data_IF_578318552234
#
_entry.id   IF_578318552234
#
_cell.length_a   1.000
_cell.length_b   1.000
_cell.length_c   1.000
_cell.angle_alpha   90.00
_cell.angle_beta   90.00
_cell.angle_gamma   90.00
#
_symmetry.space_group_name_H-M   'P 1'
#
loop_
_entity.id
_entity.type
_entity.pdbx_description
1 polymer ?
#
# COMPACT_ATOMS: atom_id res chain seq x y z
N UNK A 1 -11.27 8.06 20.21
CA UNK A 1 -10.38 9.00 19.71
C UNK A 1 -9.90 8.54 18.07
N UNK A 2 -9.98 9.50 17.34
CA UNK A 2 -8.64 9.08 16.23
C UNK A 2 -7.62 9.57 16.35
N UNK A 3 -6.67 8.44 15.65
CA UNK A 3 -5.62 8.45 15.85
C UNK A 3 -4.94 9.51 15.03
N UNK A 4 -3.89 10.41 15.22
CA UNK A 4 -3.05 11.55 14.80
C UNK A 4 -3.07 10.56 12.70
N UNK A 5 -3.06 11.54 11.97
CA UNK A 5 -2.57 10.78 10.70
C UNK A 5 -0.95 10.45 10.94
N UNK A 6 -0.64 9.56 10.59
CA UNK A 6 1.12 9.26 10.49
C UNK A 6 1.81 9.23 9.45
N UNK A 7 0.83 8.58 7.79
CA UNK A 7 1.28 9.09 6.53
C UNK A 7 0.45 9.59 5.82
N UNK A 8 0.88 10.77 4.84
CA UNK A 8 0.24 11.56 3.68
C UNK A 8 0.73 10.97 2.42
N UNK A 9 -0.40 11.83 1.36
CA UNK A 9 0.46 12.08 0.38
C UNK A 9 -0.29 12.17 -1.08
N UNK A 10 0.13 12.01 -1.75
CA UNK A 10 -0.45 11.98 -3.34
C UNK A 10 0.42 10.89 -4.17
N UNK A 11 -0.70 10.15 -4.69
CA UNK A 11 -0.62 9.32 -5.68
C UNK A 11 -0.84 9.71 -7.34
N UNK A 12 -0.09 10.14 -8.08
CA UNK A 12 -0.03 10.13 -9.53
C UNK A 12 0.43 9.32 -10.39
N UNK A 13 -0.32 9.49 -11.90
CA UNK A 13 0.77 8.61 -12.94
C UNK A 13 1.08 9.30 -14.10
N UNK A 14 1.76 9.29 -15.05
CA UNK A 14 1.87 10.15 -16.72
C UNK A 14 1.86 8.80 -17.04
N UNK A 15 -0.01 9.60 -17.91
CA UNK A 15 -0.70 8.75 -18.93
C UNK A 15 -0.07 8.84 -20.18
N UNK A 16 -0.41 7.63 -20.91
CA UNK A 16 0.84 7.63 -22.43
C UNK A 16 0.46 9.05 -23.19
N UNK A 17 -0.32 9.94 -22.86
CA UNK A 17 -0.31 11.41 -23.57
C UNK A 17 0.51 12.40 -22.49
N UNK A 18 1.44 11.25 -22.21
CA UNK A 18 2.56 12.20 -21.39
C UNK A 18 1.70 13.52 -20.13
N UNK A 19 0.07 13.36 -20.02
CA UNK A 19 0.13 14.09 -19.01
C UNK A 19 -0.14 13.18 -17.39
N UNK A 20 0.41 14.12 -16.35
CA UNK A 20 0.22 13.40 -14.93
C UNK A 20 -1.20 13.90 -14.45
N UNK A 21 -1.97 12.48 -14.08
CA UNK A 21 -2.91 12.45 -13.53
C UNK A 21 -2.95 12.00 -12.29
N UNK A 22 -3.97 12.26 -11.67
CA UNK A 22 -4.54 11.58 -10.03
C UNK A 22 -4.26 10.01 -10.11
N UNK A 23 -3.69 9.35 -9.57
CA UNK A 23 -4.19 8.06 -9.47
C UNK A 23 -5.16 7.06 -8.66
N UNK A 24 -6.75 8.06 -8.41
CA UNK A 24 -7.12 7.42 -7.77
C UNK A 24 -7.74 6.09 -7.45
N UNK A 25 -7.42 5.30 -6.54
CA UNK A 25 -7.96 4.19 -6.23
C UNK A 25 -6.59 3.37 -5.82
N UNK A 26 -5.45 4.09 -6.26
CA UNK A 26 -4.27 3.34 -6.08
C UNK A 26 -4.34 2.79 -4.41
N UNK A 27 -3.55 2.10 -3.96
CA UNK A 27 -3.95 0.88 -2.89
C UNK A 27 -2.38 1.58 -2.10
N UNK A 28 -2.04 1.57 -0.90
CA UNK A 28 -1.21 1.80 -0.14
C UNK A 28 -1.23 1.08 1.51
N UNK A 29 -0.30 -0.11 1.19
CA UNK A 29 -0.17 -1.03 2.14
C UNK A 29 1.22 -0.48 3.24
N UNK A 30 1.40 -0.59 4.80
CA UNK A 30 2.22 -0.34 5.39
C UNK A 30 2.22 -1.00 6.58
N UNK A 31 3.47 -2.06 6.00
CA UNK A 31 3.90 -3.18 6.85
C UNK A 31 4.69 -2.94 7.83
N UNK A 32 4.66 -3.42 9.39
CA UNK A 32 5.47 -2.89 9.83
C UNK A 32 6.83 -3.76 10.05
N UNK A 33 7.80 -3.18 10.27
CA UNK A 33 9.31 -4.29 10.28
C UNK A 33 8.90 -5.99 10.89
N UNK A 34 8.21 -5.32 12.16
CA UNK A 34 8.08 -6.33 13.66
C UNK A 34 6.61 -6.26 13.49
N UNK A 35 5.88 -7.51 12.77
CA UNK A 35 4.51 -7.93 12.98
C UNK A 35 4.01 -8.34 14.75
N UNK A 36 2.73 -8.07 14.97
CA UNK A 36 2.02 -8.89 16.01
C UNK A 36 1.86 -10.27 15.29
N UNK A 37 2.20 -11.29 16.02
CA UNK A 37 1.26 -12.55 15.20
C UNK A 37 1.93 -12.94 13.99
N UNK A 38 1.64 -14.65 13.68
CA UNK A 38 1.90 -15.17 12.39
C UNK A 38 0.82 -15.40 10.99
N UNK A 39 -0.13 -15.25 11.59
CA UNK A 39 -1.50 -15.51 10.90
C UNK A 39 -1.21 -14.69 9.59
N UNK A 40 -1.80 -14.97 8.30
CA UNK A 40 -1.26 -14.68 7.25
C UNK A 40 -2.49 -13.99 6.97
N UNK A 41 -2.27 -13.06 5.88
CA UNK A 41 -3.64 -11.90 5.88
C UNK A 41 -3.78 -12.63 4.34
N UNK A 42 -5.29 -12.52 4.39
CA UNK A 42 -6.02 -12.93 2.34
C UNK A 42 -5.86 -11.59 2.01
N UNK A 43 -5.62 -12.15 0.63
CA UNK A 43 -5.38 -10.74 -0.45
C UNK A 43 -6.82 -9.98 -0.49
N UNK A 44 -8.01 -11.03 -0.87
CA UNK A 44 -9.36 -10.65 -1.17
C UNK A 44 -9.79 -9.27 -0.86
N UNK A 45 -9.96 -9.02 0.38
CA UNK A 45 -9.57 -7.79 1.08
C UNK A 45 -8.90 -6.43 0.39
N UNK A 46 -7.63 -6.54 0.05
CA UNK A 46 -7.05 -5.55 -0.64
C UNK A 46 -7.02 -5.11 -1.85
N UNK A 47 -7.97 -6.58 -2.65
CA UNK A 47 -7.90 -6.45 -4.34
C UNK A 47 -8.58 -5.39 -4.31
N UNK A 48 -8.65 -4.34 -5.83
CA UNK A 48 -9.46 -3.55 -6.74
C UNK A 48 -10.74 -4.25 -6.65
N UNK A 49 -11.52 -3.28 -6.21
CA UNK A 49 -13.01 -3.84 -6.40
C UNK A 49 -13.20 -4.64 -5.54
N UNK A 50 -12.82 -5.17 -3.99
CA UNK A 50 -13.17 -5.23 -2.90
C UNK A 50 -14.28 -5.13 -2.58
N UNK A 51 -15.25 -5.94 -1.91
CA UNK A 51 -16.86 -5.79 -1.21
C UNK A 51 -16.17 -5.24 0.21
N UNK A 52 -16.89 -4.13 0.21
CA UNK A 52 -16.80 -3.18 1.42
C UNK A 52 -16.16 -3.80 2.58
N UNK A 53 -17.35 -5.03 2.86
CA UNK A 53 -17.23 -5.80 4.05
C UNK A 53 -15.56 -6.83 4.06
N UNK A 54 -14.99 -7.06 3.04
CA UNK A 54 -13.79 -7.70 2.61
C UNK A 54 -12.52 -6.49 3.03
N UNK A 55 -12.70 -5.45 2.65
CA UNK A 55 -12.15 -4.03 2.32
C UNK A 55 -11.93 -3.88 4.03
N UNK A 56 -13.17 -4.05 4.61
CA UNK A 56 -12.77 -3.32 6.26
C UNK A 56 -12.59 -4.52 7.21
N UNK A 57 -12.46 -5.68 6.80
CA UNK A 57 -11.85 -6.97 7.20
C UNK A 57 -10.19 -6.73 7.08
N UNK A 58 -9.84 -6.53 5.50
CA UNK A 58 -8.84 -6.21 5.63
C UNK A 58 -7.94 -5.34 6.43
N UNK A 59 -8.69 -4.44 6.30
CA UNK A 59 -8.22 -3.17 6.71
C UNK A 59 -7.78 -3.35 8.74
N UNK A 60 -9.05 -3.68 9.28
CA UNK A 60 -8.71 -4.04 10.65
C UNK A 60 -7.94 -5.05 11.06
N UNK A 61 -7.62 -5.96 10.15
CA UNK A 61 -6.52 -7.41 10.13
C UNK A 61 -4.73 -6.60 10.04
N UNK A 62 -4.77 -5.76 9.02
CA UNK A 62 -3.85 -4.86 9.02
C UNK A 62 -3.02 -4.25 10.16
N UNK A 63 -4.42 -3.11 10.59
CA UNK A 63 -4.24 -2.58 11.98
C UNK A 63 -3.62 -3.67 13.17
N UNK A 64 -4.55 -4.38 13.03
CA UNK A 64 -4.19 -5.59 14.24
C UNK A 64 -2.88 -5.75 14.55
N UNK A 65 -1.86 -5.79 13.15
CA UNK A 65 -0.86 -6.28 13.15
C UNK A 65 0.20 -5.32 13.47
N UNK A 66 -0.52 -4.11 13.59
CA UNK A 66 0.57 -2.80 13.59
C UNK A 66 0.69 -1.58 12.04
N UNK A 67 0.49 -2.93 10.83
CA UNK A 67 0.17 -2.05 10.39
C UNK A 67 -1.32 -0.91 9.61
N UNK A 68 -0.97 -0.24 8.35
CA UNK A 68 -2.39 -0.04 7.76
C UNK A 68 -2.37 0.13 6.34
N UNK A 69 -3.85 0.47 6.36
CA UNK A 69 -3.89 0.62 4.63
C UNK A 69 -4.90 1.62 4.11
N UNK A 70 -4.27 2.11 3.34
CA UNK A 70 -5.56 3.27 2.46
C UNK A 70 -5.23 2.78 0.92
N UNK A 71 -7.01 3.62 0.56
CA UNK A 71 -6.67 4.26 -0.97
C UNK A 71 -6.99 5.79 -1.23
N UNK A 72 -6.36 5.76 -2.26
CA UNK A 72 -6.06 7.14 -2.88
C UNK A 72 -7.50 7.38 -3.49
N UNK A 73 -8.13 9.14 -3.04
CA UNK A 73 -8.93 9.26 -3.10
C UNK A 73 -9.30 9.87 -4.72
N UNK A 74 -10.34 10.63 -4.98
CA UNK A 74 -10.25 11.02 -6.25
C UNK A 74 -9.35 11.86 -6.75
N UNK A 75 -8.80 12.69 -5.99
CA UNK A 75 -7.61 13.71 -5.78
C UNK A 75 -6.18 12.80 -6.30
N UNK A 76 -6.07 11.38 -5.95
CA UNK A 76 -5.01 10.47 -5.48
C UNK A 76 -4.41 11.14 -4.15
N UNK A 77 -5.37 11.86 -3.35
CA UNK A 77 -4.75 11.82 -2.10
C UNK A 77 -5.25 10.57 -1.09
N UNK A 78 -4.17 10.57 -0.14
CA UNK A 78 -4.14 9.21 0.82
C UNK A 78 -3.73 9.74 2.07
N UNK A 79 -4.54 9.44 3.19
CA UNK A 79 -3.91 9.60 4.47
C UNK A 79 -4.12 7.88 5.25
N UNK A 80 -2.77 7.75 6.25
CA UNK A 80 -2.64 6.62 6.90
C UNK A 80 -2.28 7.13 8.75
N UNK A 81 -2.99 5.86 9.56
CA UNK A 81 -2.82 5.92 10.71
C UNK A 81 -1.69 5.00 11.49
N UNK A 82 -0.73 4.80 11.98
CA UNK A 82 0.32 4.13 12.64
C UNK A 82 -0.01 4.21 14.17
N UNK A 83 0.21 3.28 14.75
CA UNK A 83 -0.21 2.86 16.07
C UNK A 83 0.56 3.64 17.11
N UNK A 84 2.01 3.24 16.22
CA UNK A 84 3.27 3.25 17.27
C UNK A 84 4.15 3.74 16.18
N UNK A 85 5.56 4.28 16.85
CA UNK A 85 6.65 4.54 16.14
C UNK A 85 7.16 3.45 15.16
N UNK A 86 8.13 3.27 14.53
CA UNK A 86 8.88 1.86 13.82
C UNK A 86 9.32 2.11 12.97
N UNK A 87 9.57 0.76 12.20
CA UNK A 87 9.83 1.02 10.97
C UNK A 87 9.03 0.00 10.14
N UNK A 88 8.95 0.77 8.88
CA UNK A 88 7.37 -0.03 8.18
C UNK A 88 8.06 -0.19 6.79
N UNK A 89 7.67 -1.22 5.98
CA UNK A 89 7.57 -1.15 4.68
C UNK A 89 6.71 -0.59 3.74
N UNK A 90 6.87 0.07 3.09
CA UNK A 90 5.46 0.77 2.68
C UNK A 90 5.44 0.38 0.42
N UNK A 91 4.25 -0.29 0.76
CA UNK A 91 3.99 -0.85 -0.53
C UNK A 91 3.02 0.29 -1.33
N UNK A 92 3.11 0.79 -2.37
CA UNK A 92 2.05 1.47 -3.23
C UNK A 92 1.89 1.03 -4.73
N UNK A 93 0.50 0.90 -4.59
CA UNK A 93 -0.04 -0.26 -6.00
C UNK A 93 -0.45 0.95 -6.91
N UNK A 94 -0.53 1.17 -7.89
CA UNK A 94 -1.30 1.89 -8.79
C UNK A 94 -2.59 1.09 -9.43
N UNK A 95 -3.47 1.93 -9.26
CA UNK A 95 -4.69 1.44 -9.70
C UNK A 95 -4.83 1.51 -11.10
N UNK A 96 -4.01 2.22 -12.30
CA UNK A 96 -3.61 2.99 -13.62
C UNK A 96 -2.90 2.31 -14.14
N UNK A 97 -2.04 2.12 -14.03
CA UNK A 97 -0.51 1.72 -14.34
C UNK A 97 -0.26 0.26 -14.54
N UNK A 98 -0.51 -0.29 -15.74
CA UNK A 98 0.40 -1.90 -15.80
C UNK A 98 1.72 -1.55 -15.99
N UNK A 99 1.95 -3.13 -15.31
CA UNK A 99 3.37 -3.57 -15.57
C UNK A 99 3.56 -4.52 -16.52
N UNK A 100 4.49 -4.60 -17.85
CA UNK A 100 4.57 -5.17 -18.78
C UNK A 100 5.32 -6.18 -18.16
N UNK A 101 4.46 -7.48 -19.01
CA UNK A 101 5.55 -8.94 -19.26
C UNK A 101 5.29 -9.63 -18.06
N UNK A 102 5.26 -9.09 -16.82
CA UNK A 102 4.60 -9.70 -15.74
C UNK A 102 6.19 -10.41 -14.92
N UNK A 103 7.06 -9.53 -14.91
CA UNK A 103 8.74 -9.75 -14.41
C UNK A 103 8.18 -10.58 -12.71
N UNK A 104 9.11 -11.12 -12.23
CA UNK A 104 9.11 -11.72 -10.96
C UNK A 104 9.28 -10.65 -10.19
N UNK A 105 8.81 -10.53 -8.72
CA UNK A 105 9.12 -9.75 -7.37
C UNK A 105 10.44 -9.81 -7.19
N UNK A 106 10.74 -8.46 -7.23
CA UNK A 106 12.22 -8.63 -6.48
C UNK A 106 12.21 -9.21 -5.07
N UNK A 107 13.60 -10.22 -4.97
CA UNK A 107 13.20 -11.33 -3.72
C UNK A 107 13.09 -10.77 -2.31
N UNK A 108 13.72 -9.47 -2.63
CA UNK A 108 13.02 -9.22 -1.22
C UNK A 108 11.79 -8.37 -0.88
N UNK A 109 10.92 -7.81 -1.73
CA UNK A 109 9.64 -8.06 -2.19
C UNK A 109 8.89 -8.99 -2.03
N UNK A 110 9.04 -9.79 -2.50
CA UNK A 110 8.09 -11.42 -2.48
C UNK A 110 8.32 -12.05 -1.21
N UNK A 111 10.01 -12.32 -0.63
CA UNK A 111 9.90 -12.55 1.03
C UNK A 111 9.67 -11.65 1.44
N UNK A 112 9.15 -10.14 1.45
CA UNK A 112 8.69 -9.40 3.03
C UNK A 112 6.88 -9.93 2.53
N UNK A 113 6.46 -9.59 1.22
CA UNK A 113 4.70 -10.01 1.23
C UNK A 113 4.48 -11.27 1.70
N UNK A 114 5.80 -12.34 1.50
CA UNK A 114 5.02 -13.81 1.66
C UNK A 114 4.88 -13.84 3.58
N UNK A 115 5.57 -13.09 3.87
CA UNK A 115 5.69 -13.47 5.54
C UNK A 115 4.56 -12.63 5.97
N UNK A 116 2.99 -11.75 4.87
CA UNK A 116 2.43 -11.13 5.68
C UNK A 116 1.17 -11.95 4.78
N UNK A 117 1.25 -12.30 3.67
CA UNK A 117 0.14 -12.40 2.57
C UNK A 117 0.07 -13.94 2.47
N UNK A 118 -1.23 -14.66 2.07
CA UNK A 118 -1.22 -16.11 1.53
C UNK A 118 -0.83 -16.22 0.23
N UNK A 119 -0.98 -15.32 -0.52
CA UNK A 119 -0.88 -15.45 -2.29
C UNK A 119 -0.16 -13.95 -2.44
N UNK A 120 1.05 -13.75 -2.13
CA UNK A 120 1.54 -12.31 -2.29
C UNK A 120 1.73 -11.76 -3.15
N UNK A 121 1.75 -12.45 -4.41
CA UNK A 121 2.11 -11.81 -6.25
C UNK A 121 0.76 -11.72 -6.58
N UNK A 122 -0.39 -12.56 -5.93
CA UNK A 122 -1.41 -11.89 -6.52
C UNK A 122 -2.28 -10.55 -6.00
N UNK A 123 -1.51 -9.98 -5.07
CA UNK A 123 -1.64 -8.75 -4.25
C UNK A 123 -0.97 -7.36 -5.11
N UNK A 124 -0.10 -7.42 -5.77
CA UNK A 124 0.26 -6.60 -6.72
C UNK A 124 -0.17 -6.95 -8.15
N UNK A 125 -0.30 -8.03 -8.36
CA UNK A 125 -1.01 -8.55 -10.12
C UNK A 125 -0.10 -8.27 -10.85
N UNK A 126 -0.75 -7.29 -11.99
CA UNK A 126 -0.48 -6.58 -13.68
C UNK A 126 -0.06 -4.75 -13.03
N UNK A 127 0.13 -4.62 -11.92
CA UNK A 127 0.04 -3.16 -11.70
C UNK A 127 1.27 -2.88 -11.21
N UNK A 128 1.80 -1.16 -11.99
CA UNK A 128 2.89 -1.14 -11.08
C UNK A 128 3.06 -0.76 -9.59
N UNK A 129 4.02 -1.01 -9.14
CA UNK A 129 4.25 -0.62 -7.84
C UNK A 129 5.54 -0.22 -7.15
N UNK A 130 5.20 0.81 -6.45
CA UNK A 130 6.49 1.02 -5.65
C UNK A 130 6.77 0.49 -4.18
N UNK A 131 7.90 0.09 -3.98
CA UNK A 131 8.10 -0.44 -2.48
C UNK A 131 9.76 0.67 -2.06
N UNK A 132 9.24 0.29 -0.61
CA UNK A 132 9.92 1.72 0.04
C UNK A 132 10.05 1.73 1.57
N UNK A 133 11.41 1.53 2.13
CA UNK A 133 11.16 1.46 3.82
C UNK A 133 10.78 3.15 4.39
N UNK A 134 10.07 3.00 5.68
CA UNK A 134 9.71 4.40 6.26
C UNK A 134 10.10 3.64 7.73
N UNK A 135 10.60 5.23 8.58
CA UNK A 135 11.01 5.27 9.90
C UNK A 135 10.43 6.46 10.42
N UNK A 136 8.91 5.81 10.73
CA UNK A 136 7.91 6.49 11.18
C UNK A 136 8.49 7.03 13.12
N UNK A 137 8.45 8.20 13.65
CA UNK A 137 8.98 8.48 14.94
C UNK A 137 7.87 8.34 15.70
N UNK A 138 6.34 8.66 15.72
CA UNK A 138 5.61 8.71 16.19
C UNK A 138 4.61 9.71 16.40
N UNK A 139 4.79 10.86 16.22
CA UNK A 139 4.75 12.32 16.32
C UNK A 139 4.21 13.03 15.17
N UNK A 140 5.12 13.06 13.87
CA UNK A 140 4.94 13.29 12.79
C UNK A 140 4.55 13.06 11.62
N UNK A 141 3.52 13.02 10.92
CA UNK A 141 2.89 13.13 9.71
C UNK A 141 4.21 12.89 8.50
N UNK A 142 4.24 11.58 7.91
CA UNK A 142 5.20 11.90 6.64
C UNK A 142 4.43 12.33 5.45
N UNK A 143 5.20 13.23 4.75
CA UNK A 143 4.49 13.08 3.49
C UNK A 143 5.52 12.03 2.61
N UNK A 144 4.31 11.60 2.08
CA UNK A 144 5.00 10.57 0.89
C UNK A 144 4.48 10.05 -0.63
N UNK A 145 4.79 11.55 -1.52
CA UNK A 145 4.39 11.30 -2.74
C UNK A 145 4.72 10.54 -3.27
N UNK A 146 4.22 9.64 -4.56
CA UNK A 146 4.57 9.20 -6.16
C UNK A 146 3.94 9.08 -7.10
N UNK A 147 5.00 9.47 -7.96
CA UNK A 147 4.57 9.35 -9.18
C UNK A 147 4.75 8.22 -10.42
N UNK A 148 3.96 7.31 -11.04
CA UNK A 148 4.20 6.46 -11.36
C UNK A 148 4.38 6.86 -12.91
N UNK A 149 5.55 6.11 -13.59
CA UNK A 149 6.00 6.58 -14.74
C UNK A 149 5.80 5.30 -16.11
N UNK A 150 5.02 6.01 -17.28
CA UNK A 150 4.86 4.58 -18.29
C UNK A 150 6.10 3.84 -18.57
N UNK A 151 6.09 2.10 -18.32
CA UNK A 151 7.07 2.02 -18.44
C UNK A 151 6.96 1.05 -19.65
#
# INVERSE_FOLDING_TARGET
MAGAVSLSGRISYIARDGVTRADSGARILILPEKRQGTALLSIEGFRNGAQAADLQLAQESLRLLGGAYAIADDGGRYQATLNSGGVYDVLIVSRHQSRDGRPALPAEVDRILGSYFDRPRLLIGQTQFHFSRLRYHGHEPELRDHVFVAG
#
